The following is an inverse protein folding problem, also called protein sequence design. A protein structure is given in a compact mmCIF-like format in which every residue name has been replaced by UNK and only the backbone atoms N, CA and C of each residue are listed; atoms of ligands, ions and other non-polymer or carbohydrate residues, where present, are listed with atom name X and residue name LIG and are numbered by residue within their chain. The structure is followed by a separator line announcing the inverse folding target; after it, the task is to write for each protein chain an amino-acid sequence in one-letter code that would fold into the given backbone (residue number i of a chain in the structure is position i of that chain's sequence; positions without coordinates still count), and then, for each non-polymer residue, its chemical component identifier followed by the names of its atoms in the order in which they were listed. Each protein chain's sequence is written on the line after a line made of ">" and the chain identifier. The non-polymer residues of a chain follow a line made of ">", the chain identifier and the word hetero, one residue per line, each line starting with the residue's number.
data_IF_334233705830
#
_entry.id   IF_334233705830
#
_cell.length_a   1.000
_cell.length_b   1.000
_cell.length_c   1.000
_cell.angle_alpha   90.00
_cell.angle_beta   90.00
_cell.angle_gamma   90.00
#
_symmetry.space_group_name_H-M   'P 1'
#
loop_
_entity.id
_entity.type
_entity.pdbx_description
1 polymer ?
#
# COMPACT_ATOMS: atom_id res chain seq x y z
N UNK A 1 23.03 -4.31 9.89
CA UNK A 1 22.85 -4.65 8.48
C UNK A 1 21.13 -4.01 7.91
N UNK A 2 21.55 -3.26 7.04
CA UNK A 2 21.10 -1.56 6.10
C UNK A 2 19.99 -2.70 5.46
N UNK A 3 18.62 -2.62 5.34
CA UNK A 3 17.76 -3.25 4.60
C UNK A 3 17.62 -2.86 3.14
N UNK A 4 18.11 -3.91 2.48
CA UNK A 4 18.23 -3.85 0.38
C UNK A 4 16.67 -3.02 0.27
N UNK A 5 16.09 -2.99 1.02
CA UNK A 5 14.54 -2.41 0.61
C UNK A 5 14.91 -0.74 0.58
N UNK A 6 15.32 -0.19 1.30
CA UNK A 6 15.64 1.42 1.62
C UNK A 6 16.40 2.03 0.02
N UNK A 7 16.92 1.11 -0.56
CA UNK A 7 17.90 1.52 -1.78
C UNK A 7 16.83 1.61 -3.04
N UNK A 8 15.89 0.79 -3.36
CA UNK A 8 14.61 1.18 -4.36
C UNK A 8 13.91 2.43 -4.12
N UNK A 9 13.98 3.16 -3.09
CA UNK A 9 13.04 4.17 -2.94
C UNK A 9 13.84 5.58 -3.53
N UNK A 10 14.46 5.38 -3.83
CA UNK A 10 15.58 6.77 -4.03
C UNK A 10 15.19 7.62 -4.93
N UNK A 11 14.67 7.12 -6.29
CA UNK A 11 14.77 7.15 -7.76
C UNK A 11 13.03 7.87 -8.10
N UNK A 12 12.50 8.38 -7.53
CA UNK A 12 11.55 9.05 -7.54
C UNK A 12 11.36 10.50 -6.74
N UNK A 13 12.06 11.51 -6.99
CA UNK A 13 12.00 12.90 -6.22
C UNK A 13 11.59 13.62 -7.42
N UNK A 14 10.39 14.46 -7.31
CA UNK A 14 10.17 15.64 -8.25
C UNK A 14 9.05 16.14 -7.45
N UNK A 15 9.00 17.52 -6.93
CA UNK A 15 8.28 18.40 -5.96
C UNK A 15 7.20 18.72 -6.84
N UNK A 16 5.81 18.10 -5.99
CA UNK A 16 4.68 18.82 -5.65
C UNK A 16 3.79 18.56 -4.77
N UNK A 17 3.06 19.85 -4.45
CA UNK A 17 2.49 19.95 -2.86
C UNK A 17 1.72 19.01 -2.28
N UNK A 18 2.23 17.92 -1.99
CA UNK A 18 1.69 16.68 -1.11
C UNK A 18 0.74 17.38 0.10
N UNK A 19 -0.04 17.46 0.31
CA UNK A 19 -0.77 17.28 1.70
C UNK A 19 0.55 16.44 2.63
N UNK A 20 0.99 16.43 3.57
CA UNK A 20 1.75 15.79 4.26
C UNK A 20 0.60 14.40 5.24
N UNK A 21 0.65 13.76 4.84
CA UNK A 21 -0.17 12.41 5.72
C UNK A 21 0.51 12.34 7.52
N UNK A 22 -0.04 12.98 7.83
CA UNK A 22 1.15 12.98 9.30
C UNK A 22 1.00 11.32 9.67
N UNK A 23 2.08 11.17 9.94
CA UNK A 23 2.27 9.66 10.10
C UNK A 23 1.73 9.13 11.78
N UNK A 24 1.21 9.84 12.30
CA UNK A 24 0.78 9.88 13.59
C UNK A 24 0.16 8.48 14.04
N UNK A 25 0.29 7.18 14.66
CA UNK A 25 -0.30 6.55 14.99
C UNK A 25 -1.06 6.44 16.36
N UNK A 26 -1.45 7.51 16.27
CA UNK A 26 -2.24 7.91 17.83
C UNK A 26 -3.72 7.90 17.74
N UNK A 27 -4.31 8.73 16.49
CA UNK A 27 -5.89 8.46 15.88
C UNK A 27 -6.50 6.79 15.97
N UNK A 28 -7.65 7.04 15.75
CA UNK A 28 -9.12 6.13 15.78
C UNK A 28 -9.10 5.45 14.48
N UNK A 29 -8.89 4.36 14.23
CA UNK A 29 -9.07 4.00 12.64
C UNK A 29 -10.29 4.69 11.85
N UNK A 30 -9.70 5.17 10.83
CA UNK A 30 -11.18 5.97 10.19
C UNK A 30 -11.77 4.58 9.73
N UNK A 31 -11.54 3.61 9.21
CA UNK A 31 -11.72 2.15 8.44
C UNK A 31 -11.40 1.38 9.33
N UNK A 32 -12.70 0.20 9.50
CA UNK A 32 -12.75 -0.95 10.01
C UNK A 32 -12.06 -1.80 9.20
N UNK A 33 -11.41 -3.25 9.71
CA UNK A 33 -10.19 -3.80 9.03
C UNK A 33 -11.19 -5.42 9.20
N UNK A 34 -11.62 -5.88 8.22
CA UNK A 34 -12.13 -6.91 8.14
C UNK A 34 -11.63 -8.53 8.30
N UNK A 35 -11.73 -9.43 8.73
CA UNK A 35 -10.70 -10.46 9.04
C UNK A 35 -11.20 -11.55 8.81
N UNK A 36 -10.06 -12.76 8.65
CA UNK A 36 -10.49 -13.76 7.88
C UNK A 36 -11.66 -14.43 8.45
N UNK A 37 -12.21 -14.82 7.39
CA UNK A 37 -13.81 -15.13 7.62
C UNK A 37 -14.79 -14.50 7.30
N UNK A 38 -14.77 -13.46 6.93
CA UNK A 38 -15.65 -12.43 6.33
C UNK A 38 -15.28 -12.58 4.55
N UNK A 39 -16.54 -12.29 3.91
CA UNK A 39 -16.79 -12.98 2.77
C UNK A 39 -16.49 -12.06 1.62
N UNK A 40 -16.29 -10.49 2.00
CA UNK A 40 -15.39 -9.93 1.21
C UNK A 40 -14.14 -9.79 1.14
N UNK A 41 -13.53 -10.80 1.87
CA UNK A 41 -11.91 -10.84 1.77
C UNK A 41 -11.98 -12.21 0.54
N UNK A 42 -13.03 -12.67 -0.04
CA UNK A 42 -13.18 -13.59 -1.14
C UNK A 42 -13.16 -13.18 -2.36
N UNK A 43 -14.03 -11.95 -2.50
CA UNK A 43 -14.54 -11.60 -3.35
C UNK A 43 -13.61 -10.65 -4.40
N UNK A 44 -13.81 -10.95 -5.84
CA UNK A 44 -12.82 -10.28 -6.83
C UNK A 44 -12.13 -9.14 -6.64
N UNK A 45 -11.67 -8.49 -6.69
CA UNK A 45 -11.44 -6.95 -6.64
C UNK A 45 -11.53 -6.09 -7.60
N UNK A 46 -11.75 -5.11 -8.36
CA UNK A 46 -12.22 -4.62 -9.65
C UNK A 46 -11.60 -3.15 -9.60
N UNK A 47 -10.73 -2.89 -10.93
CA UNK A 47 -9.74 -1.77 -11.53
C UNK A 47 -10.61 -0.75 -11.47
N UNK A 48 -10.08 -0.12 -10.53
CA UNK A 48 -9.68 1.60 -10.96
C UNK A 48 -10.03 2.02 -12.36
N UNK A 49 -10.89 2.54 -13.14
CA UNK A 49 -10.91 3.01 -14.48
C UNK A 49 -10.71 4.84 -14.53
N UNK A 50 -10.80 5.47 -13.28
CA UNK A 50 -10.41 6.83 -13.14
C UNK A 50 -9.99 7.13 -11.38
N UNK A 51 -9.06 7.76 -11.52
CA UNK A 51 -8.31 8.47 -10.20
C UNK A 51 -9.02 9.42 -9.79
N UNK A 52 -10.16 9.90 -9.35
CA UNK A 52 -10.79 10.64 -9.00
C UNK A 52 -10.29 11.17 -7.49
N UNK A 53 -10.96 12.31 -6.72
CA UNK A 53 -10.82 13.00 -5.30
C UNK A 53 -11.11 11.49 -4.52
N UNK A 54 -12.52 10.80 -4.59
CA UNK A 54 -12.90 9.86 -3.99
C UNK A 54 -12.18 8.92 -3.89
N UNK A 55 -11.02 8.62 -5.29
CA UNK A 55 -10.13 7.67 -4.57
C UNK A 55 -9.05 7.73 -3.93
N UNK A 56 -8.65 9.07 -4.34
CA UNK A 56 -7.56 9.83 -3.51
C UNK A 56 -8.01 9.63 -1.90
N UNK A 57 -9.03 10.44 -1.61
CA UNK A 57 -9.80 10.50 0.22
C UNK A 57 -9.59 9.29 0.74
N UNK A 58 -10.31 7.94 0.11
CA UNK A 58 -9.81 6.35 0.44
C UNK A 58 -8.50 6.08 0.97
N UNK A 59 -7.42 6.75 -0.60
CA UNK A 59 -6.68 5.80 0.00
C UNK A 59 -5.77 6.97 1.19
N UNK A 60 -6.36 8.04 1.66
CA UNK A 60 -5.81 8.67 3.14
C UNK A 60 -6.19 8.55 4.15
N UNK A 61 -7.58 7.69 3.61
CA UNK A 61 -8.43 7.20 4.70
C UNK A 61 -7.30 5.31 5.27
N UNK A 62 -7.44 4.92 4.57
CA UNK A 62 -6.72 3.57 4.60
C UNK A 62 -5.40 3.65 5.02
N UNK A 63 -4.37 4.67 4.68
CA UNK A 63 -3.24 5.10 5.22
C UNK A 63 -3.39 5.25 6.70
N UNK A 64 -4.18 6.00 7.28
CA UNK A 64 -4.62 6.71 8.55
C UNK A 64 -5.25 5.30 9.09
N UNK A 65 -6.17 4.37 8.71
CA UNK A 65 -6.34 3.12 9.37
C UNK A 65 -5.12 2.33 9.41
N UNK A 66 -4.15 1.56 8.10
CA UNK A 66 -3.14 0.91 8.55
C UNK A 66 -2.29 1.47 9.83
N UNK A 67 -1.95 2.67 9.61
CA UNK A 67 -1.16 3.79 10.59
C UNK A 67 -2.02 3.37 12.04
N UNK A 68 -2.79 3.20 12.42
CA UNK A 68 -3.44 3.09 13.32
C UNK A 68 -3.52 1.53 14.01
N UNK A 69 -3.74 0.77 13.03
CA UNK A 69 -3.28 -0.66 13.29
C UNK A 69 -1.91 -0.71 12.98
N UNK A 70 -1.22 -0.34 13.31
CA UNK A 70 0.67 -0.62 13.05
C UNK A 70 0.81 -1.49 12.21
N UNK A 71 0.19 -0.96 10.95
CA UNK A 71 0.80 -2.13 10.00
C UNK A 71 1.77 -1.29 9.09
N UNK A 72 2.51 -2.32 7.95
CA UNK A 72 3.30 -1.40 7.38
C UNK A 72 2.48 -1.53 5.84
N UNK A 73 1.42 -2.55 5.64
CA UNK A 73 0.55 -2.25 4.56
C UNK A 73 -0.93 -2.73 4.66
N UNK A 74 -1.91 -2.00 3.63
CA UNK A 74 -3.40 -2.66 3.51
C UNK A 74 -4.26 -1.94 2.17
N UNK A 75 -4.71 -3.19 2.21
CA UNK A 75 -5.27 -3.45 0.63
C UNK A 75 -7.01 -3.45 0.75
N UNK A 76 -7.50 -2.04 -0.13
CA UNK A 76 -9.15 -2.03 0.05
C UNK A 76 -9.92 -3.53 0.41
N UNK A 77 -9.48 -4.48 -0.38
CA UNK A 77 -10.46 -5.32 0.56
C UNK A 77 -10.37 -5.17 1.90
N UNK A 78 -9.65 -5.57 2.82
CA UNK A 78 -9.69 -5.79 3.78
C UNK A 78 -10.40 -4.43 4.68
N UNK A 79 -10.85 -3.97 3.96
CA UNK A 79 -11.36 -2.40 4.74
C UNK A 79 -12.95 -2.70 3.77
N UNK A 80 -13.08 -3.95 3.42
CA UNK A 80 -14.65 -4.27 2.50
C UNK A 80 -15.11 -3.19 1.39
N UNK A 81 -13.98 -2.81 0.15
CA UNK A 81 -13.99 -1.92 -0.79
C UNK A 81 -13.58 -2.73 -1.90
N UNK A 82 -13.71 -3.69 -2.55
CA UNK A 82 -13.26 -4.78 -3.71
C UNK A 82 -12.79 -4.28 -4.78
N UNK A 83 -12.03 -3.04 -4.34
CA UNK A 83 -10.92 -2.32 -5.23
C UNK A 83 -9.55 -2.68 -5.64
N UNK A 84 -8.91 -2.69 -7.04
CA UNK A 84 -7.83 -2.91 -6.88
C UNK A 84 -6.75 -1.22 -6.56
N UNK A 85 -6.63 -1.45 -5.40
CA UNK A 85 -5.94 -0.28 -4.35
C UNK A 85 -4.90 -0.82 -3.14
N UNK A 86 -3.62 -0.60 -2.77
CA UNK A 86 -3.27 -0.85 -1.86
C UNK A 86 -2.50 0.46 -1.67
N UNK A 87 -2.24 0.15 -0.20
CA UNK A 87 -0.99 1.35 0.24
C UNK A 87 -0.33 0.81 1.34
N UNK A 88 0.83 1.00 1.18
CA UNK A 88 2.33 0.87 1.96
C UNK A 88 3.07 1.41 2.50
N UNK A 89 3.36 1.56 3.46
CA UNK A 89 4.74 2.52 4.07
C UNK A 89 5.87 1.40 4.87
N UNK A 90 7.13 1.12 4.43
CA UNK A 90 8.08 0.41 5.19
C UNK A 90 9.13 1.47 5.72
N UNK A 91 8.99 2.51 5.84
CA UNK A 91 9.56 3.65 6.46
C UNK A 91 8.95 4.74 7.44
N UNK A 92 7.84 3.60 7.96
CA UNK A 92 6.87 4.41 8.63
C UNK A 92 7.24 5.66 9.48
N UNK A 93 8.71 5.02 10.41
CA UNK A 93 9.75 5.94 11.49
C UNK A 93 10.53 7.31 10.67
N UNK A 94 10.79 7.35 9.63
CA UNK A 94 11.10 8.42 8.25
C UNK A 94 10.22 9.37 7.96
N UNK A 95 9.77 10.29 8.47
CA UNK A 95 8.95 11.26 8.31
C UNK A 95 9.29 12.25 6.98
N UNK A 96 10.06 11.97 6.39
CA UNK A 96 10.32 12.42 4.80
C UNK A 96 10.33 11.12 3.78
N UNK A 97 10.23 10.18 4.20
CA UNK A 97 9.87 8.91 3.08
C UNK A 97 8.30 9.21 2.88
N UNK A 98 8.00 8.97 1.50
CA UNK A 98 6.52 9.19 1.10
C UNK A 98 6.16 7.72 1.18
N UNK A 99 4.66 7.41 1.59
CA UNK A 99 4.09 6.05 1.89
C UNK A 99 3.88 5.87 -0.20
N UNK A 100 3.64 4.54 -0.05
CA UNK A 100 3.20 3.85 -1.61
C UNK A 100 1.53 3.90 -1.46
N UNK A 101 1.75 4.44 -2.27
CA UNK A 101 -0.04 4.28 -3.54
C UNK A 101 -0.30 3.54 -4.75
N UNK A 102 -0.68 2.18 -4.56
CA UNK A 102 -0.34 1.36 -5.67
C UNK A 102 -2.16 1.22 -6.56
N UNK A 103 -2.33 1.63 -7.59
CA UNK A 103 -3.63 1.40 -8.04
C UNK A 103 -3.20 0.16 -9.53
N UNK A 104 -4.25 -0.22 -9.20
CA UNK A 104 -4.34 -1.36 -10.52
C UNK A 104 -2.83 -2.29 -10.33
N UNK A 105 -2.75 -2.78 -9.40
CA UNK A 105 -0.74 -3.10 -9.33
C UNK A 105 -0.77 -4.78 -10.17
N UNK A 106 -0.16 -4.44 -10.70
CA UNK A 106 0.43 -5.48 -11.36
C UNK A 106 1.76 -5.89 -11.48
N UNK A 107 2.04 -7.51 -10.84
CA UNK A 107 3.33 -8.05 -11.14
C UNK A 107 3.61 -8.71 -12.48
N UNK A 108 4.58 -8.09 -13.00
CA UNK A 108 4.93 -8.48 -14.28
C UNK A 108 6.18 -9.30 -14.38
N UNK A 109 6.88 -9.36 -13.28
CA UNK A 109 8.05 -10.39 -13.08
C UNK A 109 8.45 -10.60 -12.08
N UNK A 110 8.84 -11.72 -11.21
CA UNK A 110 10.10 -12.03 -9.87
C UNK A 110 11.23 -12.17 -10.15
N UNK A 111 12.04 -11.86 -9.05
CA UNK A 111 13.02 -12.43 -9.11
C UNK A 111 13.67 -13.58 -8.40
N UNK A 112 14.61 -13.78 -9.10
CA UNK A 112 15.02 -15.24 -8.85
C UNK A 112 15.75 -16.07 -7.14
N UNK A 113 15.85 -14.89 -6.76
CA UNK A 113 16.12 -14.87 -5.46
C UNK A 113 15.61 -14.55 -4.26
N UNK A 114 15.26 -16.04 -3.72
CA UNK A 114 14.62 -16.13 -2.33
C UNK A 114 14.87 -15.57 -0.95
N UNK A 115 13.79 -15.19 -0.05
CA UNK A 115 14.07 -15.26 1.19
C UNK A 115 12.93 -15.09 1.67
N UNK A 116 13.18 -15.65 3.22
CA UNK A 116 12.31 -15.89 4.15
C UNK A 116 12.32 -14.57 5.25
N UNK A 117 11.13 -14.25 5.10
CA UNK A 117 10.40 -13.35 6.25
C UNK A 117 9.68 -13.78 6.96
N UNK A 118 9.52 -13.06 8.72
CA UNK A 118 8.33 -13.33 9.23
C UNK A 118 7.07 -12.18 8.64
N UNK A 119 6.50 -12.81 8.22
CA UNK A 119 5.48 -11.62 8.04
C UNK A 119 3.87 -12.13 9.04
N UNK A 120 2.59 -10.60 9.20
CA UNK A 120 1.53 -10.76 9.81
C UNK A 120 0.62 -10.05 8.58
N UNK A 121 -0.01 -10.46 8.88
CA UNK A 121 -1.59 -9.46 8.25
C UNK A 121 -2.52 -9.20 9.18
N UNK A 122 -2.85 -7.87 9.05
CA UNK A 122 -4.21 -6.91 9.81
C UNK A 122 -5.65 -7.65 9.83
N UNK A 123 -5.71 -8.58 8.74
CA UNK A 123 -7.15 -9.27 8.77
C UNK A 123 -6.53 -10.61 9.30
N UNK A 124 -5.52 -11.08 9.81
CA UNK A 124 -5.15 -12.51 10.88
C UNK A 124 -4.67 -11.60 12.04
N UNK A 125 -4.86 -10.83 12.58
CA UNK A 125 -4.24 -10.78 14.07
C UNK A 125 -3.47 -11.31 15.01
N UNK A 126 -2.52 -11.37 15.23
CA UNK A 126 -1.61 -12.24 16.63
C UNK A 126 -0.78 -12.91 15.67
N UNK A 127 -1.00 -13.99 14.41
CA UNK A 127 -0.37 -14.92 13.58
C UNK A 127 0.73 -13.98 12.60
N UNK A 128 1.91 -14.68 12.91
CA UNK A 128 3.20 -14.58 12.23
C UNK A 128 3.68 -15.55 11.69
N UNK A 129 4.20 -15.76 10.59
CA UNK A 129 4.70 -16.79 9.44
C UNK A 129 5.88 -16.74 8.92
N UNK A 130 6.85 -17.39 8.90
CA UNK A 130 7.75 -17.27 8.09
C UNK A 130 7.46 -17.93 6.48
N UNK A 131 7.27 -17.09 5.51
CA UNK A 131 7.22 -17.21 4.17
C UNK A 131 8.07 -16.60 3.26
N UNK A 132 8.63 -17.32 2.47
CA UNK A 132 9.57 -17.32 1.05
C UNK A 132 9.18 -16.66 0.08
N UNK A 133 9.78 -15.82 -0.19
CA UNK A 133 8.82 -15.09 -1.04
C UNK A 133 10.64 -14.27 -2.06
N UNK A 134 10.10 -14.38 -3.55
CA UNK A 134 11.35 -13.77 -4.13
C UNK A 134 11.73 -12.69 -3.67
N UNK A 135 12.85 -11.97 -3.44
CA UNK A 135 13.64 -11.16 -3.27
C UNK A 135 13.28 -9.39 -3.62
N UNK A 136 13.00 -9.62 -4.96
CA UNK A 136 12.29 -8.92 -5.42
C UNK A 136 11.47 -8.86 -6.78
N UNK A 137 10.43 -7.99 -6.92
CA UNK A 137 9.82 -8.13 -7.94
C UNK A 137 9.69 -6.93 -8.82
N UNK A 138 9.47 -7.01 -10.23
CA UNK A 138 8.93 -5.74 -10.99
C UNK A 138 7.53 -5.50 -11.21
N UNK A 139 7.16 -4.44 -10.51
CA UNK A 139 5.23 -4.05 -10.39
C UNK A 139 4.91 -2.49 -11.24
N UNK A 140 4.18 -3.36 -12.15
CA UNK A 140 3.61 -2.37 -13.14
C UNK A 140 2.26 -1.29 -11.99
N UNK A 141 1.98 -0.55 -12.03
CA UNK A 141 0.96 0.22 -11.68
C UNK A 141 0.08 0.85 -12.47
N UNK A 142 -1.31 1.14 -12.66
CA UNK A 142 -1.91 2.06 -13.71
C UNK A 142 -1.78 3.61 -12.86
N UNK A 143 -1.79 4.73 -14.12
CA UNK A 143 -1.22 6.24 -14.03
C UNK A 143 -1.31 6.48 -12.92
N UNK A 144 0.28 6.70 -12.35
CA UNK A 144 0.50 7.59 -11.09
C UNK A 144 -0.27 8.84 -11.25
N UNK A 145 -0.88 8.98 -9.89
CA UNK A 145 -1.74 10.34 -10.16
C UNK A 145 -0.76 11.46 -10.83
N UNK A 146 0.57 11.50 -10.79
CA UNK A 146 2.00 12.12 -11.81
C UNK A 146 1.32 12.20 -13.48
N UNK A 147 0.69 10.92 -13.59
CA UNK A 147 0.88 10.71 -15.37
C UNK A 147 -0.70 11.45 -15.75
N UNK A 148 -1.77 11.88 -15.11
CA UNK A 148 -2.53 12.81 -15.46
C UNK A 148 -2.10 13.84 -15.90
N UNK A 149 -1.54 14.27 -15.10
CA UNK A 149 -0.98 16.05 -15.44
C UNK A 149 -0.64 16.20 -17.00
N UNK A 150 -0.41 15.30 -17.90
CA UNK A 150 0.21 15.43 -18.95
C UNK A 150 -0.31 15.52 -20.19
N UNK A 151 -2.00 15.62 -19.86
CA UNK A 151 -3.07 15.89 -21.42
C UNK A 151 -3.01 17.41 -21.07
N UNK A 152 -2.71 18.25 -21.31
CA UNK A 152 -3.32 19.51 -22.33
C UNK A 152 -2.82 19.73 -23.43
N UNK A 153 -3.99 19.12 -24.22
CA UNK A 153 -3.73 20.31 -25.63
C UNK A 153 -5.00 21.18 -25.60
#
# INVERSE_FOLDING_TARGET
>A
MANHFSQLAKKSRTNGSSEKIAKEQTGKPSLDIYKLGDDVLRQNSKRITKVDESIRKLAREMLQSMYAAKGIGLAAPQIGINKELLVIDVNFEDSAAEPLILINPEITDFGTTLNSYEEGCLSIPGVYLNVVRPSTCLLYTSPSPRDQRGSRM
#
